data_IF_997027451052
#
_entry.id   IF_997027451052
#
_cell.length_a   1.000
_cell.length_b   1.000
_cell.length_c   1.000
_cell.angle_alpha   90.00
_cell.angle_beta   90.00
_cell.angle_gamma   90.00
#
_symmetry.space_group_name_H-M   'P 1'
#
loop_
_entity.id
_entity.type
_entity.pdbx_description
1 polymer ?
#
# COMPACT_ATOMS: atom_id res chain seq x y z
N UNK A 1 28.38 22.08 36.59
CA UNK A 1 29.18 22.43 35.22
C UNK A 1 28.70 20.83 34.39
N UNK A 2 27.87 21.10 33.38
CA UNK A 2 27.29 19.41 32.78
C UNK A 2 28.13 20.09 31.35
N UNK A 3 29.28 18.96 30.66
CA UNK A 3 29.15 19.13 29.58
C UNK A 3 28.52 18.25 28.48
N UNK A 4 28.27 18.92 27.97
CA UNK A 4 27.39 18.53 26.29
C UNK A 4 28.05 17.29 26.05
N UNK A 5 27.45 16.35 25.59
CA UNK A 5 27.99 15.26 24.73
C UNK A 5 28.10 15.34 23.54
N UNK A 6 28.91 15.00 22.46
CA UNK A 6 29.65 14.62 21.32
C UNK A 6 28.36 14.09 20.14
N UNK A 7 27.62 14.77 19.42
CA UNK A 7 27.15 14.12 18.32
C UNK A 7 28.08 13.27 17.54
N UNK A 8 27.18 11.95 17.28
CA UNK A 8 28.12 10.99 16.35
C UNK A 8 28.10 11.70 14.69
N UNK A 9 29.34 12.05 13.99
CA UNK A 9 28.82 11.98 13.06
C UNK A 9 28.48 11.56 11.52
N UNK A 10 27.14 12.16 11.09
CA UNK A 10 26.27 11.16 10.29
C UNK A 10 26.65 11.32 9.03
N UNK A 11 27.57 10.53 8.49
CA UNK A 11 28.05 10.20 7.09
C UNK A 11 26.96 10.21 6.71
N UNK A 12 26.63 10.28 5.09
CA UNK A 12 24.95 9.82 4.80
C UNK A 12 25.71 8.36 3.19
N UNK A 13 24.78 7.90 3.65
CA UNK A 13 24.85 6.60 2.93
C UNK A 13 25.34 6.71 1.47
N UNK A 14 25.76 5.84 1.08
CA UNK A 14 26.73 5.43 -0.34
C UNK A 14 25.17 5.74 -1.48
N UNK A 15 24.44 5.10 -1.09
CA UNK A 15 23.23 5.69 -1.62
C UNK A 15 22.90 7.13 -2.42
N UNK A 16 22.75 8.04 -1.05
CA UNK A 16 22.85 9.30 -1.32
C UNK A 16 23.57 10.33 -1.95
N UNK A 17 25.37 9.23 -2.20
CA UNK A 17 26.36 10.14 -3.00
C UNK A 17 26.31 9.14 -4.58
N UNK A 18 25.67 8.22 -4.54
CA UNK A 18 25.60 7.97 -6.38
C UNK A 18 24.28 9.13 -7.35
N UNK A 19 23.39 9.46 -6.19
CA UNK A 19 22.11 10.63 -6.73
C UNK A 19 22.65 11.84 -7.16
N UNK A 20 23.67 12.38 -6.17
CA UNK A 20 24.51 13.38 -6.37
C UNK A 20 25.82 13.49 -7.79
N UNK A 21 25.87 12.26 -8.32
CA UNK A 21 27.02 11.92 -9.17
C UNK A 21 26.60 11.88 -10.87
N UNK A 22 25.54 12.75 -11.29
CA UNK A 22 25.27 13.28 -12.80
C UNK A 22 25.44 11.81 -13.75
N UNK A 23 24.86 10.70 -13.28
CA UNK A 23 25.15 9.38 -14.15
C UNK A 23 24.38 9.99 -15.63
N UNK A 24 24.00 9.38 -16.79
CA UNK A 24 22.91 9.70 -17.61
C UNK A 24 21.39 9.80 -17.61
N UNK A 25 20.79 11.15 -17.67
CA UNK A 25 19.56 10.87 -17.45
C UNK A 25 18.35 9.92 -17.97
N UNK A 26 18.19 8.59 -17.63
CA UNK A 26 17.73 7.48 -17.82
C UNK A 26 16.00 7.81 -17.78
N UNK A 27 15.54 7.73 -18.25
CA UNK A 27 13.98 7.71 -18.26
C UNK A 27 13.34 6.43 -17.54
N UNK A 28 11.98 6.49 -16.86
CA UNK A 28 11.14 5.47 -15.97
C UNK A 28 10.05 5.90 -16.73
N UNK A 29 9.51 4.69 -16.91
CA UNK A 29 8.66 4.30 -17.64
C UNK A 29 7.32 3.74 -16.36
N UNK A 30 6.51 3.87 -16.60
CA UNK A 30 5.05 3.36 -15.67
C UNK A 30 3.87 2.55 -16.95
N UNK A 31 3.69 1.42 -16.56
CA UNK A 31 2.34 0.90 -16.75
C UNK A 31 1.68 1.42 -15.90
N UNK A 32 0.05 2.19 -16.88
CA UNK A 32 -1.34 2.39 -16.39
C UNK A 32 -2.16 0.95 -16.08
N UNK A 33 -1.66 -0.50 -16.56
CA UNK A 33 -2.86 -1.44 -16.02
C UNK A 33 -2.38 -1.81 -14.55
N UNK A 34 -0.61 -1.90 -14.37
CA UNK A 34 -0.51 -2.74 -13.30
C UNK A 34 0.69 -1.81 -12.34
N UNK A 35 1.18 -0.88 -12.84
CA UNK A 35 2.22 0.00 -11.87
C UNK A 35 3.15 -0.14 -12.33
N UNK A 36 3.86 -1.14 -13.05
CA UNK A 36 4.85 -1.82 -13.49
C UNK A 36 5.77 -0.69 -13.48
N UNK A 37 6.95 -0.71 -13.01
CA UNK A 37 8.09 0.68 -13.34
C UNK A 37 8.93 -0.22 -14.28
N UNK A 38 9.43 -0.04 -15.90
CA UNK A 38 10.71 0.00 -16.64
C UNK A 38 11.41 1.01 -16.55
N UNK A 39 12.57 0.61 -16.08
CA UNK A 39 13.88 1.68 -15.92
C UNK A 39 14.89 1.55 -16.99
N UNK A 40 15.09 2.55 -17.76
CA UNK A 40 16.20 2.03 -18.82
C UNK A 40 17.27 2.01 -18.61
N UNK A 41 17.66 2.63 -16.96
CA UNK A 41 19.04 2.05 -16.74
C UNK A 41 19.29 0.34 -16.50
N UNK A 42 18.39 0.02 -15.59
CA UNK A 42 18.24 -1.55 -15.50
C UNK A 42 18.12 -2.65 -16.75
N UNK A 43 16.69 -1.89 -17.47
CA UNK A 43 16.27 -2.96 -18.51
C UNK A 43 15.49 -4.10 -17.64
N UNK A 44 14.96 -5.07 -18.69
CA UNK A 44 14.27 -5.82 -18.27
C UNK A 44 15.05 -7.28 -18.45
N UNK A 45 15.81 -7.93 -18.12
CA UNK A 45 16.90 -9.08 -18.41
C UNK A 45 15.86 -10.26 -18.60
N UNK A 46 15.28 -10.31 -18.20
CA UNK A 46 14.13 -11.35 -17.79
C UNK A 46 13.33 -11.86 -18.57
N UNK A 47 12.97 -10.73 -19.32
CA UNK A 47 12.32 -10.18 -20.57
C UNK A 47 13.08 -10.06 -22.16
N UNK A 48 14.16 -10.28 -21.32
CA UNK A 48 14.93 -9.96 -22.83
C UNK A 48 15.49 -8.32 -23.20
N UNK A 49 15.47 -7.57 -22.34
CA UNK A 49 15.76 -6.06 -22.36
C UNK A 49 17.33 -6.48 -22.05
N UNK A 50 18.07 -6.24 -22.02
CA UNK A 50 19.53 -5.66 -21.42
C UNK A 50 19.48 -4.63 -20.95
N UNK A 51 20.09 -4.73 -19.71
CA UNK A 51 20.30 -3.36 -18.84
C UNK A 51 20.93 -1.94 -20.23
N UNK A 52 20.30 -0.53 -19.78
CA UNK A 52 20.42 0.28 -20.75
C UNK A 52 19.60 0.24 -22.09
N UNK A 53 18.55 -0.28 -22.31
CA UNK A 53 17.73 0.00 -23.33
C UNK A 53 16.59 0.98 -23.15
N UNK A 54 16.64 1.66 -24.27
CA UNK A 54 15.56 2.57 -24.11
C UNK A 54 14.95 2.18 -24.57
N UNK A 55 13.31 2.84 -23.86
CA UNK A 55 12.05 2.15 -23.64
C UNK A 55 11.64 2.64 -25.62
N UNK A 56 12.48 3.86 -26.13
CA UNK A 56 12.38 3.48 -27.32
C UNK A 56 12.37 2.15 -28.53
N UNK A 57 13.72 2.30 -27.96
CA UNK A 57 14.35 0.34 -28.46
C UNK A 57 13.42 -0.33 -28.12
N UNK A 58 12.94 -0.66 -27.09
CA UNK A 58 11.86 -1.99 -26.89
C UNK A 58 10.86 -2.53 -27.99
N UNK A 59 11.00 -3.83 -28.78
CA UNK A 59 10.03 -4.07 -29.70
C UNK A 59 8.57 -4.15 -29.03
N UNK A 60 7.78 -3.32 -30.26
CA UNK A 60 6.09 -3.53 -29.46
C UNK A 60 5.14 -4.30 -29.44
N UNK A 61 5.93 -5.72 -29.67
CA UNK A 61 5.38 -7.19 -28.99
C UNK A 61 6.57 -7.25 -27.52
N UNK A 62 6.67 -6.79 -27.23
CA UNK A 62 7.43 -6.60 -25.88
C UNK A 62 6.08 -6.35 -24.66
N UNK A 63 6.11 -7.39 -24.13
CA UNK A 63 4.83 -7.36 -23.08
C UNK A 63 5.04 -7.18 -21.54
N UNK A 64 4.46 -5.93 -20.81
CA UNK A 64 4.29 -6.11 -19.57
C UNK A 64 4.75 -7.21 -19.09
N UNK A 65 5.99 -7.77 -17.76
CA UNK A 65 6.37 -9.00 -17.00
C UNK A 65 4.79 -9.05 -16.09
N UNK A 66 4.12 -8.25 -15.84
CA UNK A 66 3.50 -8.22 -14.58
C UNK A 66 1.79 -8.45 -15.01
N UNK A 67 1.29 -7.58 -16.23
CA UNK A 67 0.25 -8.11 -16.59
C UNK A 67 -0.15 -8.51 -18.02
N UNK A 68 1.01 -8.43 -19.18
CA UNK A 68 0.90 -8.94 -20.69
C UNK A 68 0.33 -7.86 -21.26
N UNK A 69 -0.04 -6.81 -21.07
CA UNK A 69 -0.22 -5.45 -21.55
C UNK A 69 0.42 -4.64 -22.45
N UNK A 70 0.77 -4.54 -23.58
CA UNK A 70 1.29 -4.12 -24.65
C UNK A 70 2.00 -2.69 -24.09
N UNK A 71 3.24 -2.24 -24.45
CA UNK A 71 4.12 -0.83 -24.92
C UNK A 71 3.09 0.31 -24.78
N UNK A 72 2.25 0.67 -25.87
CA UNK A 72 1.25 1.25 -25.49
C UNK A 72 1.03 1.50 -24.40
N UNK A 73 0.27 0.84 -23.46
CA UNK A 73 -0.05 1.22 -22.01
C UNK A 73 1.31 1.56 -20.68
N UNK A 74 2.17 2.23 -21.22
CA UNK A 74 2.96 2.54 -20.47
C UNK A 74 3.30 4.52 -21.02
N UNK A 75 3.46 4.92 -20.00
CA UNK A 75 4.15 6.73 -19.82
C UNK A 75 5.48 6.98 -19.12
N UNK A 76 6.05 8.09 -19.57
CA UNK A 76 7.19 8.44 -18.82
C UNK A 76 6.86 8.58 -17.53
N UNK A 77 7.66 8.02 -16.44
CA UNK A 77 6.94 8.52 -15.15
C UNK A 77 7.93 9.38 -14.67
N UNK A 78 7.20 10.76 -14.03
CA UNK A 78 8.10 11.54 -13.15
C UNK A 78 7.95 11.05 -11.98
N UNK A 79 9.20 10.81 -10.82
CA UNK A 79 8.36 11.03 -9.32
C UNK A 79 8.47 12.31 -9.24
N UNK A 80 7.17 12.56 -8.80
CA UNK A 80 6.72 14.12 -8.22
C UNK A 80 8.06 14.57 -7.26
N UNK A 81 8.53 15.74 -7.17
CA UNK A 81 9.76 16.06 -6.79
C UNK A 81 9.07 16.29 -5.16
N UNK A 82 9.98 15.87 -4.49
CA UNK A 82 10.00 15.89 -2.92
C UNK A 82 9.18 17.35 -2.42
N UNK A 83 8.23 17.44 -1.85
CA UNK A 83 7.44 18.52 -1.82
C UNK A 83 6.75 19.34 -2.80
N UNK A 84 6.38 18.65 -4.08
CA UNK A 84 5.56 20.05 -4.93
C UNK A 84 3.91 19.72 -4.59
N UNK A 85 3.74 18.88 -4.04
CA UNK A 85 2.26 18.15 -3.68
C UNK A 85 1.66 17.31 -2.58
N UNK A 86 2.82 17.64 -1.46
CA UNK A 86 2.83 17.58 -0.16
C UNK A 86 1.96 18.46 0.56
N UNK A 87 0.74 18.85 0.83
CA UNK A 87 0.00 20.09 1.47
C UNK A 87 0.03 19.25 2.97
N UNK A 88 0.51 19.80 3.53
CA UNK A 88 0.72 19.20 5.01
C UNK A 88 -0.83 19.28 5.69
N UNK A 89 -1.12 17.81 5.61
CA UNK A 89 -2.14 17.26 6.26
C UNK A 89 -1.61 17.37 7.23
N UNK A 90 -1.95 18.34 8.25
CA UNK A 90 -1.30 18.47 9.61
C UNK A 90 -1.05 17.24 10.22
N UNK A 91 0.13 17.09 10.66
CA UNK A 91 0.61 16.06 11.58
C UNK A 91 0.16 17.04 12.88
N UNK A 92 -1.10 16.24 12.84
CA UNK A 92 -2.04 15.56 14.35
C UNK A 92 -0.71 14.86 15.11
N UNK A 93 -0.11 15.76 16.49
CA UNK A 93 0.47 15.07 16.95
C UNK A 93 -0.08 13.90 17.30
N UNK A 94 -0.05 12.27 17.16
CA UNK A 94 -0.56 11.04 17.16
C UNK A 94 -0.59 11.78 18.40
N UNK A 95 -2.03 11.49 19.22
CA UNK A 95 -2.34 11.24 20.61
C UNK A 95 -1.40 9.65 20.98
N UNK A 96 -1.06 10.01 22.31
CA UNK A 96 0.43 9.01 22.68
C UNK A 96 -0.41 7.75 23.07
N UNK A 97 -0.88 6.85 22.28
CA UNK A 97 -1.87 5.90 22.42
C UNK A 97 -2.11 5.05 21.50
N UNK A 98 -0.83 4.52 20.74
CA UNK A 98 -1.05 2.96 19.78
C UNK A 98 0.41 2.56 19.60
N UNK A 99 0.49 1.14 20.47
CA UNK A 99 1.76 0.24 20.89
C UNK A 99 2.70 0.73 19.90
N UNK A 100 3.44 0.66 20.66
CA UNK A 100 5.24 0.60 19.90
C UNK A 100 4.93 -0.53 19.15
N UNK A 101 6.04 0.24 17.69
CA UNK A 101 6.50 -1.39 16.52
C UNK A 101 6.63 -2.22 16.16
N UNK A 102 6.66 -3.03 18.27
CA UNK A 102 6.61 -4.08 18.50
C UNK A 102 5.35 -4.95 19.17
N UNK A 103 4.77 -4.33 19.19
CA UNK A 103 3.17 -4.82 19.86
C UNK A 103 2.34 -5.55 18.89
N UNK A 104 2.90 -7.13 18.91
CA UNK A 104 2.34 -8.13 17.78
C UNK A 104 0.76 -8.55 18.43
N UNK A 105 -0.06 -7.64 17.58
CA UNK A 105 -1.47 -8.16 18.30
C UNK A 105 -2.21 -8.78 17.17
N UNK A 106 -3.75 -8.21 16.91
CA UNK A 106 -4.40 -9.11 16.16
C UNK A 106 -4.11 -7.95 14.59
N UNK A 107 -3.62 -9.01 13.93
CA UNK A 107 -3.93 -8.39 12.11
C UNK A 107 -5.51 -9.07 11.55
N UNK A 108 -5.60 -8.03 11.00
CA UNK A 108 -6.96 -8.52 9.94
C UNK A 108 -6.83 -7.78 8.83
N UNK A 109 -6.89 -9.28 7.95
CA UNK A 109 -6.76 -8.38 6.43
C UNK A 109 -8.01 -8.16 5.82
N UNK A 110 -8.85 -7.18 5.53
CA UNK A 110 -9.88 -7.11 4.63
C UNK A 110 -10.97 -6.28 5.41
N UNK A 111 -11.24 -5.05 4.86
CA UNK A 111 -12.02 -4.10 5.77
C UNK A 111 -13.15 -4.50 5.38
N UNK A 112 -13.64 -5.29 4.68
CA UNK A 112 -15.30 -5.71 4.27
C UNK A 112 -16.12 -5.88 5.75
N UNK A 113 -17.59 -6.18 5.67
CA UNK A 113 -18.50 -6.47 6.76
C UNK A 113 -17.62 -7.25 8.04
N UNK A 114 -17.06 -8.66 6.90
CA UNK A 114 -16.35 -9.37 8.11
C UNK A 114 -15.26 -8.84 8.77
N UNK A 115 -14.75 -7.77 8.39
CA UNK A 115 -13.52 -7.66 8.96
C UNK A 115 -13.78 -6.76 9.79
N UNK A 116 -14.69 -5.65 9.74
CA UNK A 116 -15.28 -4.70 10.45
C UNK A 116 -16.04 -5.18 11.83
N UNK A 117 -16.63 -6.24 11.46
CA UNK A 117 -17.49 -6.98 12.58
C UNK A 117 -16.60 -7.86 13.15
N UNK A 118 -15.51 -8.15 13.14
CA UNK A 118 -14.93 -8.55 13.90
C UNK A 118 -13.96 -8.07 14.91
N UNK A 119 -13.71 -6.63 14.22
CA UNK A 119 -13.03 -5.71 14.71
C UNK A 119 -14.05 -5.38 15.86
N UNK A 120 -15.19 -4.63 15.85
CA UNK A 120 -16.47 -4.47 16.43
C UNK A 120 -16.16 -5.49 17.75
N UNK A 121 -16.41 -6.74 17.20
CA UNK A 121 -16.44 -7.66 18.54
C UNK A 121 -15.49 -7.52 19.35
N UNK A 122 -14.12 -8.00 18.95
CA UNK A 122 -12.82 -7.92 19.72
C UNK A 122 -12.99 -6.52 20.49
N UNK A 123 -13.26 -5.43 20.21
CA UNK A 123 -13.54 -3.95 20.88
C UNK A 123 -14.53 -3.80 22.01
N UNK A 124 -15.80 -4.96 22.04
CA UNK A 124 -16.31 -5.13 22.81
C UNK A 124 -16.21 -5.91 23.95
N UNK A 125 -14.31 -6.72 23.81
CA UNK A 125 -14.42 -8.00 24.82
C UNK A 125 -12.51 -6.78 25.54
N UNK A 126 -12.62 -6.48 24.86
CA UNK A 126 -10.89 -6.03 24.99
C UNK A 126 -11.05 -4.49 24.32
N UNK A 127 -10.82 -3.39 24.95
CA UNK A 127 -10.52 -2.26 24.82
C UNK A 127 -9.33 -1.76 24.72
N UNK A 128 -7.74 -2.58 24.84
CA UNK A 128 -6.99 -2.41 24.92
C UNK A 128 -6.42 -3.22 23.80
N UNK A 129 -6.44 -3.76 23.51
CA UNK A 129 -6.07 -4.90 22.32
C UNK A 129 -5.52 -4.68 21.11
N UNK A 130 -4.22 -4.00 20.81
CA UNK A 130 -3.59 -3.78 19.87
C UNK A 130 -4.40 -4.62 17.68
N UNK A 131 -5.24 -3.47 17.51
CA UNK A 131 -5.72 -4.41 16.21
C UNK A 131 -5.24 -3.20 15.21
N UNK A 132 -4.70 -4.08 13.81
CA UNK A 132 -4.34 -3.48 12.78
C UNK A 132 -5.03 -4.32 11.86
N UNK A 133 -6.37 -3.11 10.94
CA UNK A 133 -7.24 -3.85 10.11
C UNK A 133 -6.40 -3.33 8.72
N UNK A 134 -5.68 -4.40 8.07
CA UNK A 134 -4.85 -4.20 6.68
C UNK A 134 -6.23 -3.93 5.44
N UNK A 135 -5.98 -3.64 4.30
CA UNK A 135 -7.48 -3.42 3.23
C UNK A 135 -6.65 -3.23 2.35
N UNK A 136 -7.03 -3.31 1.26
CA UNK A 136 -6.86 -3.41 -0.25
C UNK A 136 -7.50 -1.92 -1.05
N UNK A 137 -8.55 -1.48 -0.50
CA UNK A 137 -9.53 -0.98 -0.67
C UNK A 137 -8.87 0.67 0.10
N UNK A 138 -9.93 1.75 0.43
CA UNK A 138 -9.96 2.75 0.92
C UNK A 138 -10.19 2.36 3.15
N UNK A 139 -11.39 0.89 3.06
CA UNK A 139 -11.79 0.57 4.18
C UNK A 139 -13.01 1.44 4.72
N UNK A 140 -13.91 2.10 3.47
CA UNK A 140 -15.12 2.71 4.22
C UNK A 140 -15.99 1.68 4.51
N UNK A 141 -17.06 2.22 5.68
CA UNK A 141 -18.02 0.84 6.00
C UNK A 141 -19.02 1.59 4.95
N UNK A 142 -19.54 -0.15 3.84
CA UNK A 142 -20.88 0.37 2.93
C UNK A 142 -21.15 -1.11 3.15
N UNK A 143 -22.67 -1.37 2.91
CA UNK A 143 -23.39 -2.48 2.69
C UNK A 143 -23.32 -2.97 0.79
N UNK A 144 -21.92 -4.08 0.74
CA UNK A 144 -21.60 -4.47 -0.13
C UNK A 144 -23.15 -5.28 -1.24
N UNK A 145 -24.18 -5.56 -0.75
CA UNK A 145 -25.65 -5.94 -1.07
C UNK A 145 -26.44 -4.77 -1.64
N UNK A 146 -25.97 -3.47 -1.09
CA UNK A 146 -26.89 -2.04 -1.70
C UNK A 146 -26.27 -1.86 -3.24
N UNK A 147 -24.96 -2.73 -3.38
CA UNK A 147 -24.75 -2.01 -4.94
C UNK A 147 -25.47 -2.52 -5.85
N UNK A 148 -25.82 -3.39 -6.00
CA UNK A 148 -27.18 -3.80 -7.20
C UNK A 148 -28.36 -3.04 -7.00
N UNK A 149 -28.77 -2.46 -5.68
CA UNK A 149 -29.74 -1.28 -5.67
C UNK A 149 -29.51 0.08 -5.69
N UNK A 150 -27.75 0.08 -5.53
CA UNK A 150 -27.30 1.87 -5.84
C UNK A 150 -27.79 1.75 -7.35
N UNK A 151 -26.95 0.22 -8.18
CA UNK A 151 -26.62 0.66 -9.41
C UNK A 151 -28.63 1.07 -10.30
N UNK A 152 -29.35 -0.10 -9.77
CA UNK A 152 -31.04 -0.22 -10.01
C UNK A 152 -30.92 1.24 -10.32
N UNK A 153 -30.94 2.15 -9.17
CA UNK A 153 -31.71 3.25 -8.58
C UNK A 153 -30.80 4.32 -9.23
N UNK A 154 -29.75 4.20 -9.92
CA UNK A 154 -29.03 5.48 -10.30
C UNK A 154 -27.98 6.43 -8.36
N UNK A 155 -27.83 5.42 -7.88
CA UNK A 155 -27.71 6.05 -6.78
C UNK A 155 -25.98 6.27 -6.49
N UNK A 156 -25.53 7.85 -6.70
CA UNK A 156 -24.12 7.96 -6.65
C UNK A 156 -23.18 7.29 -5.40
N UNK A 157 -22.06 6.44 -5.70
CA UNK A 157 -21.48 6.03 -4.93
C UNK A 157 -21.44 6.77 -3.53
N UNK A 158 -21.03 7.65 -3.13
CA UNK A 158 -20.97 8.80 -2.17
C UNK A 158 -22.41 8.12 -0.51
N UNK A 159 -23.18 7.90 -1.43
CA UNK A 159 -24.61 7.43 -0.79
C UNK A 159 -24.54 6.30 -0.54
N UNK A 160 -23.63 5.68 -0.95
CA UNK A 160 -23.54 3.81 -0.11
C UNK A 160 -22.37 3.96 1.33
N UNK A 161 -21.93 4.84 1.14
CA UNK A 161 -20.57 5.03 2.33
C UNK A 161 -21.64 5.41 3.64
N UNK A 162 -21.54 4.19 4.66
CA UNK A 162 -21.94 5.33 6.21
C UNK A 162 -21.04 5.32 6.89
N UNK A 163 -19.99 4.99 6.87
CA UNK A 163 -18.64 5.84 7.51
C UNK A 163 -17.71 6.01 6.80
N UNK A 164 -16.62 6.79 6.61
CA UNK A 164 -15.58 6.54 6.70
C UNK A 164 -14.31 5.54 7.24
N UNK A 165 -13.53 4.74 6.41
CA UNK A 165 -12.76 4.25 6.84
C UNK A 165 -11.92 4.82 8.05
N UNK A 166 -11.19 5.95 7.78
CA UNK A 166 -10.70 6.67 9.05
C UNK A 166 -11.73 6.81 10.14
N UNK A 167 -12.42 7.28 9.70
CA UNK A 167 -13.90 7.70 11.29
C UNK A 167 -14.14 6.14 12.06
N UNK A 168 -14.15 5.10 11.44
CA UNK A 168 -14.74 4.09 11.96
C UNK A 168 -13.17 3.48 13.09
N UNK A 169 -11.83 3.16 12.46
CA UNK A 169 -10.91 3.33 12.76
C UNK A 169 -10.19 3.55 13.90
N UNK A 170 -10.41 5.44 14.03
CA UNK A 170 -10.70 6.32 15.08
C UNK A 170 -11.44 6.05 16.15
N UNK A 171 -12.76 5.58 15.71
CA UNK A 171 -13.97 5.10 16.76
C UNK A 171 -13.61 3.58 17.55
N UNK A 172 -12.97 2.89 16.68
CA UNK A 172 -12.58 1.92 17.47
C UNK A 172 -11.13 1.22 18.15
N UNK A 173 -10.42 2.32 18.09
CA UNK A 173 -9.22 2.82 18.58
C UNK A 173 -8.37 1.42 18.45
N UNK A 174 -8.30 1.75 16.39
CA UNK A 174 -7.70 0.29 15.88
C UNK A 174 -6.49 1.19 14.34
N UNK A 175 -5.49 0.51 14.00
CA UNK A 175 -4.89 1.19 13.07
C UNK A 175 -5.13 0.43 12.05
N UNK A 176 -5.93 1.29 11.04
CA UNK A 176 -6.24 0.98 9.42
C UNK A 176 -5.16 1.11 8.21
N UNK A 177 -4.58 0.41 7.67
CA UNK A 177 -4.04 0.53 6.75
C UNK A 177 -4.52 0.33 5.72
N UNK A 178 -4.93 1.86 5.05
CA UNK A 178 -6.12 1.59 3.63
C UNK A 178 -4.96 1.50 2.45
N UNK A 179 -5.63 1.03 1.00
CA UNK A 179 -4.66 1.00 -0.04
C UNK A 179 -3.32 -0.23 0.12
N UNK A 180 -3.60 -1.00 0.75
CA UNK A 180 -2.65 -1.79 1.37
C UNK A 180 -2.81 -3.39 1.64
N UNK A 181 -2.23 -3.90 0.23
CA UNK A 181 -2.58 -5.47 -0.42
C UNK A 181 -1.51 -5.92 0.75
N UNK A 182 -2.21 -7.46 1.10
CA UNK A 182 -1.54 -8.47 1.88
C UNK A 182 -0.82 -9.30 0.34
N UNK A 183 0.35 -9.23 0.73
CA UNK A 183 0.92 -10.28 -0.57
C UNK A 183 1.52 -11.27 0.06
N UNK A 184 2.20 -11.44 1.34
CA UNK A 184 2.46 -13.00 1.60
C UNK A 184 2.19 -13.32 3.33
N UNK A 185 1.99 -14.19 2.98
CA UNK A 185 1.91 -14.76 4.80
C UNK A 185 3.19 -15.71 5.38
N UNK A 186 4.07 -15.32 6.10
CA UNK A 186 5.31 -16.05 6.24
C UNK A 186 4.15 -16.50 7.91
N UNK A 187 4.11 -17.97 8.23
CA UNK A 187 3.46 -18.73 9.31
C UNK A 187 4.47 -18.88 10.60
N UNK A 188 5.71 -18.77 9.81
CA UNK A 188 7.09 -19.60 10.57
C UNK A 188 7.63 -17.95 11.66
N UNK A 189 7.42 -17.36 10.77
CA UNK A 189 7.87 -15.83 11.43
C UNK A 189 7.02 -14.80 11.95
N UNK A 190 5.54 -15.40 12.01
CA UNK A 190 4.14 -14.43 12.24
C UNK A 190 4.37 -13.24 11.73
N UNK A 191 5.06 -13.09 10.03
CA UNK A 191 4.61 -12.16 9.54
C UNK A 191 3.97 -12.26 8.63
N UNK A 192 3.22 -10.66 8.25
CA UNK A 192 2.28 -10.79 7.04
C UNK A 192 3.17 -9.11 6.18
N UNK A 193 3.35 -9.65 5.03
CA UNK A 193 4.44 -8.71 3.73
C UNK A 193 3.19 -8.21 3.55
N UNK A 194 2.94 -7.02 3.29
CA UNK A 194 2.38 -5.90 2.77
C UNK A 194 2.85 -5.41 1.22
N UNK A 195 2.34 -4.69 0.58
CA UNK A 195 2.87 -3.76 -0.27
C UNK A 195 3.68 -2.49 0.61
N UNK A 196 3.33 -2.41 2.07
CA UNK A 196 3.90 -0.87 2.87
C UNK A 196 4.52 -1.23 3.96
N UNK A 197 4.66 -2.53 3.64
CA UNK A 197 5.92 -3.53 4.09
C UNK A 197 5.85 -4.86 5.10
N UNK A 198 6.70 -4.68 5.73
CA UNK A 198 6.06 -6.07 6.99
C UNK A 198 5.24 -5.93 8.14
N UNK A 199 4.85 -6.66 8.54
CA UNK A 199 3.60 -6.39 9.79
C UNK A 199 3.71 -7.76 10.63
N UNK A 200 4.40 -7.81 11.98
CA UNK A 200 4.37 -8.94 12.48
C UNK A 200 2.91 -9.15 13.45
N UNK A 201 2.47 -10.04 13.68
CA UNK A 201 1.18 -10.41 14.20
C UNK A 201 1.22 -11.78 15.52
N UNK A 202 0.33 -11.35 16.35
CA UNK A 202 0.10 -12.86 17.20
C UNK A 202 -1.01 -13.54 16.74
N UNK A 203 -2.02 -12.92 16.28
CA UNK A 203 -3.02 -13.37 15.38
C UNK A 203 -3.17 -12.93 13.97
N UNK A 204 -3.72 -13.63 13.23
CA UNK A 204 -3.48 -13.13 11.70
C UNK A 204 -5.01 -13.68 11.12
N UNK A 205 -5.79 -12.39 11.44
CA UNK A 205 -7.75 -13.18 10.32
C UNK A 205 -7.13 -12.45 8.83
N UNK A 206 -8.02 -13.86 8.08
CA UNK A 206 -8.01 -13.68 7.08
C UNK A 206 -10.04 -13.43 6.83
N UNK A 207 -10.14 -12.18 5.93
CA UNK A 207 -11.33 -11.23 5.87
C UNK A 207 -11.43 -11.23 4.64
N UNK A 208 -10.32 -11.26 3.39
CA UNK A 208 -10.69 -10.92 2.10
C UNK A 208 -11.89 -10.85 0.92
N UNK A 209 -12.87 -11.99 1.57
CA UNK A 209 -13.71 -11.77 0.86
C UNK A 209 -12.99 -12.79 -0.25
N UNK A 210 -13.92 -12.47 -1.36
CA UNK A 210 -13.98 -13.15 -2.39
C UNK A 210 -14.00 -12.29 -4.00
N UNK A 211 -13.41 -12.58 -4.71
CA UNK A 211 -13.20 -12.25 -6.50
C UNK A 211 -14.14 -12.92 -7.52
N UNK A 212 -14.61 -12.10 -8.05
CA UNK A 212 -15.72 -12.42 -9.49
C UNK A 212 -14.42 -13.13 -10.01
N UNK A 213 -15.24 -14.52 -10.93
CA UNK A 213 -14.55 -15.71 -11.45
C UNK A 213 -15.03 -14.46 -12.92
N UNK A 214 -13.96 -14.69 -13.46
CA UNK A 214 -14.04 -13.91 -14.72
C UNK A 214 -13.94 -15.24 -15.73
N UNK A 215 -14.73 -15.24 -17.04
CA UNK A 215 -14.76 -15.61 -17.93
C UNK A 215 -13.30 -16.21 -18.63
N UNK A 216 -13.03 -17.16 -19.22
CA UNK A 216 -11.71 -17.59 -20.28
C UNK A 216 -11.92 -16.45 -21.10
N UNK A 217 -11.08 -15.46 -21.39
CA UNK A 217 -11.39 -15.19 -22.46
C UNK A 217 -10.75 -15.69 -23.93
#
# INVERSE_FOLDING_TARGET
>A
MITPARQPDARPSPVVQAIAAGAPAWQTYICHACGYLYDEALGDPDSGLAPGTRFADIPEDWACPLCGVTKSDFSPYTPPLPGADRQPVPSASMPPGHGRRGDAGIVIVGAGKAGWQLAESLRQHDASLPITLVSACSGDRYDKPLLSVALARQLPPEGLVKESGPDAARRLNLRLLPHTQAVRICAETRQLRTTRGNLGYRQLVLAHGAEAALPAG
#
